data_IF_516046234173
#
_entry.id   IF_516046234173
#
_cell.length_a   1.000
_cell.length_b   1.000
_cell.length_c   1.000
_cell.angle_alpha   90.00
_cell.angle_beta   90.00
_cell.angle_gamma   90.00
#
_symmetry.space_group_name_H-M   'P 1'
#
loop_
_entity.id
_entity.type
_entity.pdbx_description
1 polymer ?
#
# COMPACT_ATOMS: atom_id res chain seq x y z
N UNK A 1 39.15 -17.48 -21.60
CA UNK A 1 38.58 -16.38 -20.89
C UNK A 1 37.01 -16.56 -20.59
N UNK A 2 36.55 -17.78 -21.56
CA UNK A 2 35.45 -17.91 -22.26
C UNK A 2 34.59 -18.67 -21.34
N UNK A 3 34.81 -19.88 -20.95
CA UNK A 3 34.35 -20.74 -20.05
C UNK A 3 33.69 -20.13 -18.40
N UNK A 4 34.83 -19.17 -18.04
CA UNK A 4 34.47 -18.70 -16.64
C UNK A 4 32.89 -17.51 -16.91
N UNK A 5 33.08 -16.96 -18.03
CA UNK A 5 31.91 -16.31 -18.25
C UNK A 5 30.71 -16.96 -18.68
N UNK A 6 30.66 -18.10 -19.27
CA UNK A 6 29.45 -18.78 -19.17
C UNK A 6 29.26 -19.77 -18.16
N UNK A 7 29.91 -19.90 -17.47
CA UNK A 7 29.46 -20.42 -15.88
C UNK A 7 28.68 -19.21 -15.23
N UNK A 8 29.25 -17.81 -15.33
CA UNK A 8 28.46 -16.60 -14.43
C UNK A 8 27.71 -16.44 -15.09
N UNK A 9 27.31 -16.62 -16.58
CA UNK A 9 26.18 -16.17 -16.64
C UNK A 9 24.96 -17.15 -16.99
N UNK A 10 25.13 -18.84 -16.85
CA UNK A 10 24.22 -19.78 -16.58
C UNK A 10 24.23 -19.44 -15.14
N UNK A 11 25.05 -19.46 -13.69
CA UNK A 11 24.65 -19.09 -12.14
C UNK A 11 23.71 -18.03 -12.59
N UNK A 12 24.18 -17.44 -12.81
CA UNK A 12 23.21 -15.27 -13.19
C UNK A 12 21.69 -16.32 -13.47
N UNK A 13 21.71 -16.78 -14.80
CA UNK A 13 20.24 -17.31 -15.41
C UNK A 13 19.39 -18.38 -14.42
N UNK A 14 20.22 -19.24 -13.51
CA UNK A 14 19.34 -20.26 -12.68
C UNK A 14 18.83 -19.58 -11.54
N UNK A 15 19.54 -18.26 -10.93
CA UNK A 15 19.35 -17.91 -10.18
C UNK A 15 18.20 -16.98 -9.99
N UNK A 16 18.08 -16.15 -11.27
CA UNK A 16 17.14 -15.30 -11.24
C UNK A 16 15.59 -16.30 -11.61
N UNK A 17 16.02 -17.38 -12.36
CA UNK A 17 14.97 -18.25 -12.60
C UNK A 17 14.23 -18.58 -11.25
N UNK A 18 15.35 -18.96 -10.21
CA UNK A 18 14.91 -19.78 -9.02
C UNK A 18 13.88 -18.39 -8.07
N UNK A 19 14.84 -17.31 -8.06
CA UNK A 19 13.94 -16.28 -7.51
C UNK A 19 12.64 -16.03 -8.40
N UNK A 20 12.11 -16.21 -9.31
CA UNK A 20 11.22 -15.84 -9.86
C UNK A 20 9.80 -17.05 -10.05
N UNK A 21 10.36 -18.32 -9.66
CA UNK A 21 9.89 -19.52 -9.43
C UNK A 21 9.13 -19.04 -7.94
N UNK A 22 10.13 -18.73 -6.85
CA UNK A 22 9.56 -18.58 -5.36
C UNK A 22 8.72 -17.34 -5.39
N UNK A 23 9.20 -16.66 -6.00
CA UNK A 23 8.11 -15.32 -6.38
C UNK A 23 6.54 -15.72 -6.42
N UNK A 24 6.65 -16.29 -7.13
CA UNK A 24 5.22 -17.22 -7.93
C UNK A 24 4.72 -18.08 -7.26
N UNK A 25 5.46 -18.78 -6.45
CA UNK A 25 4.90 -19.58 -5.56
C UNK A 25 4.57 -19.02 -4.13
N UNK A 26 5.25 -17.85 -3.69
CA UNK A 26 4.85 -17.02 -2.68
C UNK A 26 2.94 -16.00 -3.47
N UNK A 27 3.60 -15.83 -4.60
CA UNK A 27 2.22 -14.84 -4.93
C UNK A 27 0.74 -15.81 -5.06
N UNK A 28 0.91 -17.44 -5.34
CA UNK A 28 0.19 -18.23 -5.47
C UNK A 28 -0.64 -18.97 -3.88
N UNK A 29 0.12 -19.18 -2.98
CA UNK A 29 0.28 -18.69 -1.39
C UNK A 29 -0.74 -17.73 -0.74
N UNK A 30 -0.29 -16.87 -0.99
CA UNK A 30 -1.25 -15.69 -0.39
C UNK A 30 -2.56 -15.50 -1.32
N UNK A 31 -2.61 -16.12 -2.77
CA UNK A 31 -3.99 -16.05 -3.46
C UNK A 31 -4.86 -17.26 -3.06
N UNK A 32 -4.43 -18.02 -2.67
CA UNK A 32 -5.21 -19.22 -2.25
C UNK A 32 -5.49 -19.61 -0.83
N UNK A 33 -4.59 -18.50 0.41
CA UNK A 33 -5.15 -18.30 1.68
C UNK A 33 -6.51 -18.05 1.51
N UNK A 34 -7.20 -19.03 2.99
CA UNK A 34 -8.54 -18.59 3.36
C UNK A 34 -8.10 -18.30 4.60
N UNK A 35 -8.38 -16.67 4.49
CA UNK A 35 -8.59 -15.94 5.45
C UNK A 35 -9.86 -16.01 6.52
N UNK A 36 -10.88 -16.17 5.43
CA UNK A 36 -12.52 -16.56 6.18
C UNK A 36 -12.47 -17.28 7.04
N UNK A 37 -12.03 -18.93 6.94
CA UNK A 37 -11.99 -19.93 7.94
C UNK A 37 -11.81 -19.27 9.59
N UNK A 38 -10.43 -18.61 9.17
CA UNK A 38 -10.04 -17.93 10.56
C UNK A 38 -10.32 -16.97 11.46
N UNK A 39 -10.93 -16.16 10.50
CA UNK A 39 -11.23 -14.42 10.68
C UNK A 39 -12.50 -13.95 10.98
N UNK A 40 -13.66 -14.64 10.31
CA UNK A 40 -14.74 -14.22 10.14
C UNK A 40 -15.58 -13.82 11.10
N UNK A 41 -15.73 -14.80 12.27
CA UNK A 41 -15.79 -14.92 13.57
C UNK A 41 -15.26 -13.50 14.49
N UNK A 42 -14.14 -13.44 14.30
CA UNK A 42 -13.05 -12.26 14.80
C UNK A 42 -13.65 -10.96 14.35
N UNK A 43 -13.88 -10.57 13.11
CA UNK A 43 -13.81 -9.48 12.36
C UNK A 43 -15.36 -9.25 12.67
N UNK A 44 -16.11 -10.29 12.48
CA UNK A 44 -18.00 -10.18 12.85
C UNK A 44 -17.89 -9.32 14.33
N UNK A 45 -17.27 -10.11 15.40
CA UNK A 45 -16.92 -9.45 16.56
C UNK A 45 -16.70 -7.86 17.10
N UNK A 46 -15.25 -7.46 15.89
CA UNK A 46 -14.60 -6.34 15.74
C UNK A 46 -14.99 -5.10 15.25
N UNK A 47 -16.28 -5.58 13.90
CA UNK A 47 -17.12 -4.64 12.88
C UNK A 47 -18.58 -4.90 12.93
N UNK A 48 -19.69 -5.14 13.55
CA UNK A 48 -20.63 -5.76 13.99
C UNK A 48 -20.92 -5.12 12.62
N UNK A 49 -21.36 -3.93 12.14
CA UNK A 49 -22.04 -3.51 11.11
C UNK A 49 -21.68 -4.24 9.95
N UNK A 50 -20.94 -4.85 9.78
CA UNK A 50 -20.59 -5.65 8.46
C UNK A 50 -21.54 -6.75 7.86
N UNK A 51 -21.87 -6.62 6.89
CA UNK A 51 -22.57 -7.85 6.73
C UNK A 51 -21.49 -9.32 6.52
N UNK A 52 -21.88 -10.18 6.36
CA UNK A 52 -21.32 -11.55 5.62
C UNK A 52 -20.25 -11.12 4.39
N UNK A 53 -21.36 -10.62 3.68
CA UNK A 53 -20.77 -10.27 2.00
C UNK A 53 -19.63 -9.15 2.27
N UNK A 54 -19.36 -8.07 2.83
CA UNK A 54 -18.64 -7.21 2.98
C UNK A 54 -17.18 -7.40 3.82
N UNK A 55 -17.66 -8.29 5.14
CA UNK A 55 -16.36 -9.05 5.44
C UNK A 55 -15.78 -9.97 4.28
N UNK A 56 -16.20 -10.18 3.56
CA UNK A 56 -15.61 -11.19 2.23
C UNK A 56 -14.61 -10.19 1.47
N UNK A 57 -15.57 -8.68 1.22
CA UNK A 57 -14.58 -7.82 0.48
C UNK A 57 -13.20 -7.47 1.47
N UNK A 58 -13.50 -7.21 2.85
CA UNK A 58 -12.20 -7.04 3.80
C UNK A 58 -11.44 -7.84 3.63
N UNK A 59 -11.85 -9.37 3.33
CA UNK A 59 -10.44 -10.11 3.32
C UNK A 59 -10.02 -9.89 1.49
N UNK A 60 -10.78 -10.03 0.65
CA UNK A 60 -9.90 -9.20 -0.65
C UNK A 60 -9.04 -8.51 -0.68
N UNK A 61 -9.74 -7.67 0.27
CA UNK A 61 -8.76 -6.38 0.76
C UNK A 61 -7.10 -6.97 1.60
N UNK A 62 -7.78 -7.73 2.51
CA UNK A 62 -6.68 -8.12 3.14
C UNK A 62 -5.59 -8.81 2.54
N UNK A 63 -5.82 -9.99 1.73
CA UNK A 63 -5.16 -10.39 0.29
C UNK A 63 -4.31 -9.69 -0.55
N UNK A 64 -5.05 -8.73 -1.06
CA UNK A 64 -4.57 -7.57 -1.66
C UNK A 64 -3.48 -7.04 -0.78
N UNK A 65 -3.69 -6.51 0.25
CA UNK A 65 -2.29 -5.81 1.17
C UNK A 65 -1.00 -6.62 1.24
N UNK A 66 -1.32 -7.98 1.42
CA UNK A 66 -0.15 -9.06 1.81
C UNK A 66 0.35 -9.26 1.00
N UNK A 67 -0.37 -9.38 -0.97
CA UNK A 67 0.07 -8.99 -2.09
C UNK A 67 1.08 -8.08 -2.61
N UNK A 68 0.62 -7.02 -2.38
CA UNK A 68 1.70 -5.88 -2.48
C UNK A 68 2.39 -5.62 -1.79
N UNK A 69 2.65 -6.23 -0.20
CA UNK A 69 3.73 -6.53 0.75
C UNK A 69 4.72 -7.06 0.20
N UNK A 70 4.43 -8.75 -0.46
CA UNK A 70 5.61 -9.67 -1.45
C UNK A 70 6.31 -8.57 -2.50
N UNK A 71 5.73 -7.96 -2.99
CA UNK A 71 6.08 -7.23 -4.02
C UNK A 71 7.16 -6.18 -3.69
N UNK A 72 6.71 -5.50 -2.57
CA UNK A 72 7.45 -4.63 -2.17
C UNK A 72 8.89 -4.77 -1.54
N UNK A 73 8.55 -6.23 -1.24
CA UNK A 73 9.74 -6.72 -0.73
C UNK A 73 10.00 -5.97 0.68
N UNK A 74 11.24 -5.58 1.05
CA UNK A 74 11.44 -4.77 2.56
C UNK A 74 11.27 -3.53 2.92
N UNK A 75 10.52 -2.88 1.55
CA UNK A 75 10.23 -1.58 1.75
C UNK A 75 8.82 -1.47 2.40
N UNK A 76 9.30 -0.48 3.45
CA UNK A 76 7.78 -0.34 3.98
C UNK A 76 6.73 0.35 3.32
N UNK A 77 5.61 -0.46 3.59
CA UNK A 77 4.24 0.15 3.44
C UNK A 77 3.24 0.97 4.79
N UNK A 78 2.51 1.83 3.85
CA UNK A 78 1.41 2.42 5.22
C UNK A 78 0.51 1.91 4.77
N UNK A 79 -0.62 1.30 5.73
CA UNK A 79 -2.19 0.53 5.59
C UNK A 79 -2.99 1.84 5.12
N UNK A 80 -3.57 1.30 4.26
CA UNK A 80 -4.53 2.69 3.20
C UNK A 80 -6.24 2.70 3.55
N UNK A 81 -6.74 1.34 4.11
CA UNK A 81 -7.90 0.87 5.08
C UNK A 81 -8.00 0.35 6.53
N UNK A 82 -8.62 0.84 6.97
CA UNK A 82 -8.65 0.41 8.75
C UNK A 82 -9.78 -0.76 8.53
N UNK A 83 -10.71 -1.07 7.96
CA UNK A 83 -10.93 -2.34 7.47
C UNK A 83 -10.33 -3.74 7.33
N UNK A 84 -9.49 -3.45 6.30
CA UNK A 84 -8.00 -4.38 6.34
C UNK A 84 -7.23 -4.50 7.20
N UNK A 85 -6.71 -3.12 8.13
CA UNK A 85 -6.14 -2.95 9.11
C UNK A 85 -6.81 -3.76 10.30
N UNK A 86 -7.94 -3.56 10.82
CA UNK A 86 -8.41 -4.56 11.60
C UNK A 86 -8.41 -6.06 11.51
N UNK A 87 -9.07 -6.47 10.30
CA UNK A 87 -8.58 -8.00 10.34
C UNK A 87 -6.80 -8.64 10.31
N UNK A 88 -6.21 -7.03 10.13
CA UNK A 88 -5.02 -8.02 10.05
C UNK A 88 -4.29 -7.64 11.35
N UNK A 89 -4.88 -7.08 12.05
CA UNK A 89 -5.08 -7.32 13.59
C UNK A 89 -5.37 -8.79 14.10
N UNK A 90 -6.68 -8.74 14.00
CA UNK A 90 -7.41 -10.29 14.53
C UNK A 90 -5.88 -11.21 13.96
N UNK A 91 -5.54 -11.59 12.63
CA UNK A 91 -4.43 -12.36 12.33
C UNK A 91 -3.69 -12.58 13.10
N UNK A 92 -3.00 -11.17 13.29
CA UNK A 92 -1.34 -11.20 14.35
C UNK A 92 -1.91 -11.99 15.57
N UNK A 93 -3.24 -12.44 15.99
CA UNK A 93 -3.40 -13.11 17.18
C UNK A 93 -3.12 -14.29 16.86
N UNK A 94 -3.33 -15.04 15.65
CA UNK A 94 -3.36 -16.55 15.58
C UNK A 94 -1.94 -16.43 15.05
N UNK A 95 -0.79 -16.35 16.02
CA UNK A 95 0.50 -15.77 16.18
C UNK A 95 1.43 -17.17 15.72
N UNK A 96 1.07 -18.77 15.27
CA UNK A 96 1.54 -19.54 15.09
C UNK A 96 1.03 -19.58 13.05
N UNK A 97 -0.15 -19.39 12.98
CA UNK A 97 -0.52 -18.86 11.46
C UNK A 97 -0.21 -18.02 10.90
N UNK A 98 -0.01 -16.66 11.52
CA UNK A 98 0.58 -15.52 11.14
C UNK A 98 2.12 -15.68 10.71
N UNK A 99 2.48 -16.04 11.73
CA UNK A 99 3.98 -16.58 11.40
C UNK A 99 4.51 -17.32 10.14
N UNK A 100 3.68 -18.30 10.55
CA UNK A 100 3.36 -19.63 9.08
C UNK A 100 3.51 -18.69 7.31
N UNK A 101 2.48 -18.18 7.69
CA UNK A 101 1.92 -16.93 6.75
C UNK A 101 2.79 -16.54 5.75
N UNK A 102 3.86 -15.60 6.79
CA UNK A 102 4.38 -14.61 6.45
C UNK A 102 5.36 -15.55 5.80
N UNK A 103 6.03 -16.41 6.25
CA UNK A 103 7.21 -17.41 5.97
C UNK A 103 7.01 -17.39 4.83
N UNK A 104 5.47 -18.48 4.43
CA UNK A 104 5.47 -18.99 3.05
C UNK A 104 5.01 -17.70 2.07
N UNK A 105 4.21 -16.75 2.63
CA UNK A 105 3.81 -15.83 1.61
C UNK A 105 4.66 -14.98 1.21
N UNK A 106 5.13 -14.19 2.11
CA UNK A 106 6.67 -13.29 2.27
C UNK A 106 7.64 -13.51 2.19
N UNK A 107 7.82 -14.62 3.08
CA UNK A 107 9.50 -14.88 2.72
C UNK A 107 10.10 -14.18 3.86
N UNK A 108 9.25 -13.85 4.63
CA UNK A 108 9.94 -12.88 6.14
C UNK A 108 8.48 -12.27 7.08
N UNK A 109 8.61 -12.22 8.35
CA UNK A 109 8.00 -11.15 9.14
C UNK A 109 7.77 -10.48 8.86
N UNK A 110 6.63 -9.86 8.39
CA UNK A 110 5.70 -8.78 8.49
C UNK A 110 5.14 -8.00 9.87
N UNK A 111 6.38 -7.05 10.32
CA UNK A 111 5.72 -6.05 11.67
C UNK A 111 4.81 -5.52 11.21
N UNK A 112 3.33 -5.61 12.40
CA UNK A 112 2.54 -4.54 12.41
C UNK A 112 3.12 -3.39 13.19
N UNK A 113 3.23 -2.06 12.37
CA UNK A 113 3.64 -0.86 13.65
C UNK A 113 2.48 0.24 13.52
N UNK A 114 1.63 0.49 15.07
CA UNK A 114 0.43 1.05 14.39
C UNK A 114 0.94 2.83 13.69
N UNK A 115 -0.21 3.23 13.71
CA UNK A 115 0.01 4.67 13.39
C UNK A 115 0.76 5.64 13.93
N UNK A 116 0.08 4.84 15.07
CA UNK A 116 0.38 6.14 16.72
C UNK A 116 1.36 6.33 16.71
N UNK A 117 2.36 4.89 16.59
CA UNK A 117 3.93 4.72 16.35
C UNK A 117 4.63 5.20 15.78
N UNK A 118 4.30 5.79 14.97
CA UNK A 118 5.19 6.25 13.59
C UNK A 118 5.78 7.80 13.97
N UNK A 119 7.06 7.71 14.02
CA UNK A 119 7.79 8.71 14.40
C UNK A 119 8.11 10.14 13.69
N UNK A 120 7.11 10.15 12.44
CA UNK A 120 7.31 11.64 11.46
C UNK A 120 6.62 11.14 10.88
N UNK A 121 5.45 12.77 10.35
CA UNK A 121 4.62 12.66 9.40
C UNK A 121 4.75 12.07 7.56
N UNK A 122 6.34 11.95 7.39
CA UNK A 122 7.14 12.42 6.38
C UNK A 122 7.28 10.80 5.69
N UNK A 123 7.66 9.97 7.19
CA UNK A 123 7.70 8.05 6.84
C UNK A 123 5.89 8.04 6.07
N UNK A 124 4.96 8.22 7.56
CA UNK A 124 4.18 8.33 6.74
C UNK A 124 3.54 8.80 5.03
N UNK A 125 3.86 9.72 4.78
CA UNK A 125 3.62 9.84 3.30
C UNK A 125 4.43 8.72 2.06
N UNK A 126 5.64 8.65 2.56
CA UNK A 126 6.43 7.92 1.79
C UNK A 126 5.52 6.42 1.42
N UNK A 127 5.37 5.71 2.51
CA UNK A 127 4.50 4.64 2.69
C UNK A 127 3.45 4.49 2.10
N UNK A 128 2.47 5.96 1.92
CA UNK A 128 1.58 5.69 1.30
C UNK A 128 1.68 5.80 0.32
N UNK A 129 2.50 6.28 -0.29
CA UNK A 129 2.62 6.88 -1.75
C UNK A 129 3.23 5.24 -2.56
N UNK A 130 3.64 4.70 -1.43
CA UNK A 130 4.58 3.32 -2.23
C UNK A 130 3.10 2.46 -2.29
N UNK A 131 2.40 2.41 -1.15
CA UNK A 131 0.98 2.07 -1.38
C UNK A 131 0.07 2.09 -2.52
N UNK A 132 0.44 3.64 -2.67
CA UNK A 132 -0.77 3.26 -3.74
C UNK A 132 -0.31 3.21 -5.02
N UNK A 133 0.66 3.60 -5.49
CA UNK A 133 1.50 2.94 -6.69
C UNK A 133 1.74 1.48 -6.96
N UNK A 134 1.84 0.89 -6.05
CA UNK A 134 1.64 -0.98 -5.57
C UNK A 134 0.32 -1.52 -5.47
N UNK A 135 -0.63 -1.04 -5.22
CA UNK A 135 -1.78 -1.13 -5.29
C UNK A 135 -2.57 -0.52 -7.00
N UNK A 136 -2.08 0.50 -7.18
CA UNK A 136 -2.47 0.89 -9.06
C UNK A 136 -2.15 0.01 -9.44
N UNK A 137 -1.24 -0.64 -9.66
CA UNK A 137 -0.19 -1.80 -10.34
C UNK A 137 -0.64 -3.20 -10.32
N UNK A 138 -1.35 -3.42 -9.05
CA UNK A 138 -1.62 -5.04 -8.70
C UNK A 138 -2.95 -4.66 -9.40
N UNK A 139 -3.93 -3.65 -9.62
CA UNK A 139 -5.66 -4.00 -9.86
C UNK A 139 -4.85 -3.04 -11.57
N UNK A 140 -4.17 -3.04 -12.22
CA UNK A 140 -3.43 -2.37 -13.77
C UNK A 140 -4.12 -1.12 -13.95
N UNK A 141 -4.18 0.25 -12.60
CA UNK A 141 -4.22 1.19 -12.81
C UNK A 141 -3.35 1.95 -13.18
N UNK A 142 -3.54 2.96 -13.69
CA UNK A 142 -2.55 4.14 -14.09
C UNK A 142 -2.31 5.15 -12.56
N UNK A 143 -1.37 5.24 -11.71
CA UNK A 143 -1.26 6.05 -10.81
C UNK A 143 -1.21 7.26 -10.69
N UNK A 144 -0.63 7.77 -12.33
CA UNK A 144 -0.67 8.78 -12.10
C UNK A 144 -2.19 9.93 -12.81
N UNK A 145 -3.05 8.82 -13.76
CA UNK A 145 -4.19 9.67 -14.37
C UNK A 145 -5.09 8.40 -13.79
N UNK A 146 -5.42 7.84 -12.42
CA UNK A 146 -6.33 6.54 -12.15
C UNK A 146 -7.80 7.05 -12.24
N UNK A 147 -8.06 5.75 -13.32
CA UNK A 147 -9.49 6.25 -13.67
C UNK A 147 -10.78 5.92 -12.71
N UNK A 148 -10.61 5.02 -11.46
CA UNK A 148 -11.04 4.57 -10.52
C UNK A 148 -9.87 4.39 -9.37
N UNK A 149 -10.34 4.48 -7.94
CA UNK A 149 -9.56 4.00 -6.64
C UNK A 149 -9.63 2.54 -6.57
N UNK A 150 -7.84 1.79 -6.58
CA UNK A 150 -7.85 1.06 -5.96
C UNK A 150 -8.54 0.15 -4.81
N UNK A 151 -8.61 -1.02 -4.75
CA UNK A 151 -9.76 -0.81 -3.33
C UNK A 151 -9.22 -1.44 -2.32
N UNK A 152 -8.03 -0.94 -1.82
CA UNK A 152 -7.29 -1.00 -0.58
C UNK A 152 -7.33 0.77 -0.17
N UNK A 153 -7.88 1.52 -1.25
CA UNK A 153 -8.29 3.00 -0.89
C UNK A 153 -9.61 2.97 -1.28
N UNK A 154 -10.19 1.78 -2.24
CA UNK A 154 -11.81 2.36 -2.04
C UNK A 154 -12.71 1.92 -1.01
N UNK A 155 -12.11 0.72 -0.20
CA UNK A 155 -12.82 -0.10 0.72
C UNK A 155 -13.63 0.43 2.16
N UNK A 156 -13.26 1.18 2.58
CA UNK A 156 -13.48 2.40 4.14
C UNK A 156 -14.41 3.03 3.74
N UNK A 157 -14.54 4.03 1.97
CA UNK A 157 -15.54 4.71 2.03
C UNK A 157 -16.54 4.31 1.00
N UNK A 158 -16.70 3.35 0.74
CA UNK A 158 -17.40 1.95 0.18
C UNK A 158 -18.48 1.21 0.97
N UNK A 159 -17.56 0.92 2.88
CA UNK A 159 -18.49 0.20 3.37
C UNK A 159 -18.68 1.17 4.65
N UNK A 160 -18.70 2.07 4.20
CA UNK A 160 -18.66 3.07 5.53
C UNK A 160 -18.23 3.02 6.43
N UNK A 161 -16.93 2.77 7.05
CA UNK A 161 -16.17 2.13 7.71
C UNK A 161 -16.34 3.17 9.17
N UNK A 162 -16.48 3.30 10.49
CA UNK A 162 -16.24 4.01 11.27
C UNK A 162 -15.09 4.22 11.44
N UNK A 163 -14.14 5.48 11.27
CA UNK A 163 -13.09 5.93 11.35
C UNK A 163 -12.16 5.26 10.55
N UNK A 164 -13.08 5.18 9.27
CA UNK A 164 -12.18 4.70 8.05
C UNK A 164 -11.66 6.02 7.29
N UNK A 165 -10.88 5.60 6.39
CA UNK A 165 -10.01 6.40 5.62
C UNK A 165 -11.16 7.08 4.28
N UNK A 166 -11.78 8.28 3.76
CA UNK A 166 -12.23 8.07 2.25
C UNK A 166 -11.25 8.90 1.82
N UNK A 167 -11.12 8.39 0.47
CA UNK A 167 -10.67 8.84 -0.44
C UNK A 167 -11.32 9.50 -2.11
N UNK A 168 -10.57 10.33 -2.67
CA UNK A 168 -10.88 11.20 -3.91
C UNK A 168 -10.30 11.39 -4.99
N UNK A 169 -10.40 11.05 -6.14
CA UNK A 169 -10.05 11.35 -7.11
C UNK A 169 -10.19 12.61 -7.69
N UNK A 170 -11.26 13.27 -7.51
CA UNK A 170 -11.03 14.72 -8.03
C UNK A 170 -11.03 14.87 -6.80
N UNK A 171 -10.09 16.14 -6.31
CA UNK A 171 -10.82 17.02 -5.21
C UNK A 171 -10.40 18.57 -5.25
N UNK A 172 -10.76 18.90 -6.73
CA UNK A 172 -10.84 20.21 -6.84
C UNK A 172 -12.17 20.38 -7.81
N UNK A 173 -13.04 19.16 -8.46
CA UNK A 173 -14.18 19.49 -8.85
C UNK A 173 -15.21 19.72 -7.78
N UNK A 174 -15.20 19.32 -6.65
CA UNK A 174 -15.83 19.65 -5.62
C UNK A 174 -15.02 20.59 -4.40
N UNK A 175 -15.06 21.96 -4.68
CA UNK A 175 -15.20 22.76 -3.02
C UNK A 175 -14.94 22.19 -1.80
N UNK A 176 -14.61 21.03 -1.56
CA UNK A 176 -14.95 20.02 -0.23
C UNK A 176 -13.73 19.15 0.04
N UNK A 177 -12.69 19.83 0.04
CA UNK A 177 -11.70 19.42 1.39
C UNK A 177 -12.83 19.30 2.38
N UNK A 178 -14.19 18.59 2.77
CA UNK A 178 -15.17 18.98 3.83
C UNK A 178 -14.71 17.64 4.82
N UNK A 179 -13.28 18.49 6.03
CA UNK A 179 -13.08 18.14 7.10
C UNK A 179 -11.92 16.88 7.16
N UNK A 180 -12.80 15.37 6.28
CA UNK A 180 -11.91 14.44 6.95
C UNK A 180 -11.32 13.09 5.51
N UNK A 181 -11.47 14.30 3.94
CA UNK A 181 -11.28 13.54 2.80
C UNK A 181 -9.50 13.32 2.54
N UNK A 182 -9.17 12.53 1.96
CA UNK A 182 -7.74 12.47 1.40
C UNK A 182 -7.93 12.65 -0.10
N UNK A 183 -6.92 13.15 -0.49
CA UNK A 183 -6.77 13.43 -1.63
C UNK A 183 -5.93 12.57 -2.60
N UNK A 184 -6.42 11.53 -3.59
CA UNK A 184 -6.01 10.79 -3.96
C UNK A 184 -4.41 11.33 -4.72
N UNK A 185 -5.04 12.18 -5.95
CA UNK A 185 -4.55 12.91 -6.83
C UNK A 185 -2.56 13.70 -6.32
N UNK A 186 -2.84 14.35 -4.78
CA UNK A 186 -1.67 14.05 -4.39
C UNK A 186 -0.55 13.17 -4.06
N UNK A 187 -1.45 12.03 -4.01
CA UNK A 187 -0.74 10.32 -3.86
C UNK A 187 -0.02 9.81 -4.90
N UNK A 188 -0.16 10.37 -6.21
CA UNK A 188 0.24 9.53 -7.41
C UNK A 188 1.17 11.02 -7.74
N UNK A 189 0.97 12.18 -7.30
CA UNK A 189 2.71 12.94 -8.14
C UNK A 189 3.77 12.91 -7.33
N UNK A 190 3.99 11.89 -8.36
CA UNK A 190 5.93 12.20 -7.90
C UNK A 190 6.51 13.71 -8.29
N UNK A 191 6.03 14.67 -7.31
CA UNK A 191 6.99 15.64 -7.07
C UNK A 191 7.30 16.11 -5.63
N UNK A 192 8.24 16.21 -5.52
CA UNK A 192 8.62 17.28 -3.88
C UNK A 192 7.85 18.53 -4.03
N UNK A 193 6.88 18.53 -4.18
CA UNK A 193 6.36 19.88 -3.28
C UNK A 193 6.24 19.90 -1.63
N UNK A 194 7.33 19.46 -0.77
CA UNK A 194 7.28 20.64 0.38
C UNK A 194 6.98 21.95 0.55
N UNK A 195 6.12 22.67 1.02
CA UNK A 195 6.01 23.82 1.34
C UNK A 195 4.25 24.58 1.49
N UNK A 196 4.06 24.15 2.73
CA UNK A 196 2.83 25.61 3.08
C UNK A 196 1.62 26.12 2.06
N UNK A 197 0.61 26.07 2.40
CA UNK A 197 -0.15 26.33 3.57
C UNK A 197 -1.02 27.56 3.16
N UNK A 198 -2.28 27.03 3.51
CA UNK A 198 -3.74 28.19 3.33
C UNK A 198 -3.43 29.37 4.08
N UNK A 199 -3.10 30.41 3.74
CA UNK A 199 -2.95 31.98 4.38
C UNK A 199 -3.81 32.68 2.97
N UNK A 200 -4.75 33.47 3.22
CA UNK A 200 -5.49 34.26 2.23
C UNK A 200 -4.64 35.16 2.31
N UNK A 201 -4.62 35.56 0.84
CA UNK A 201 -4.32 36.81 0.47
C UNK A 201 -3.09 37.08 -0.50
N UNK A 202 -3.19 37.70 -1.42
CA UNK A 202 -2.57 38.80 -1.89
C UNK A 202 -1.27 38.77 -3.39
N UNK A 203 -1.64 39.17 -4.49
CA UNK A 203 -0.74 38.93 -5.48
C UNK A 203 0.49 38.35 -5.53
N UNK A 204 1.17 37.86 -6.74
CA UNK A 204 2.15 38.42 -7.70
C UNK A 204 2.91 37.27 -8.15
N UNK A 205 2.98 37.33 -9.63
CA UNK A 205 3.55 36.08 -10.50
C UNK A 205 5.09 35.81 -10.17
N UNK A 206 4.83 34.14 -10.62
CA UNK A 206 6.20 33.73 -10.49
C UNK A 206 6.81 32.94 -11.79
N UNK A 207 7.45 34.34 -12.28
CA UNK A 207 8.63 33.35 -13.40
C UNK A 207 9.41 32.47 -12.60
N UNK A 208 9.89 31.82 -13.18
CA UNK A 208 10.65 30.36 -13.22
C UNK A 208 11.91 30.65 -13.86
N UNK A 209 13.24 31.15 -13.22
CA UNK A 209 14.63 31.00 -14.00
C UNK A 209 15.49 30.06 -13.12
N UNK A 210 15.69 29.27 -13.79
CA UNK A 210 16.41 28.01 -13.27
C UNK A 210 18.03 28.10 -13.77
N UNK A 211 18.94 28.92 -12.78
CA UNK A 211 20.46 28.57 -12.64
C UNK A 211 20.98 27.79 -11.26
N UNK A 212 21.38 26.43 -11.74
CA UNK A 212 22.14 25.94 -10.65
C UNK A 212 23.50 26.09 -10.95
N UNK A 213 24.68 26.34 -9.95
CA UNK A 213 26.05 26.42 -10.99
C UNK A 213 26.62 25.54 -9.24
N UNK A 214 27.74 24.69 -9.70
CA UNK A 214 28.17 23.49 -9.04
C UNK A 214 29.56 24.38 -8.09
N UNK A 215 29.91 24.09 -7.33
CA UNK A 215 31.51 24.59 -6.70
C UNK A 215 31.23 24.36 -5.19
N UNK A 216 32.51 23.70 -4.48
CA UNK A 216 32.63 23.53 -3.31
C UNK A 216 33.53 22.24 -2.75
N UNK A 217 34.96 22.59 -3.31
CA UNK A 217 36.38 22.69 -2.51
C UNK A 217 36.13 21.02 -1.33
#
# INVERSE_FOLDING_TARGET
>A
MDSVLVVALVAIGLSVVWILHRKSRQRRYIDNFDFARLLDKRLAEKQPQLSPVERMEVFRGLRDWFAINQRAGRRKLSMPSQAVDDAWHEFILFTRNYKDFCQRGLGRFLHHVPAEAMSAPTQAQDGIKRSWRLACKHEAIDPNAPARLPRLFALDGTLAIVGGFTYHLDCMARGAAGANGYCAGHIGCGGGCSGCGSDSGGDSGCGSSCGGGCGGD
#
